data_IF_008491349437
#
_entry.id   IF_008491349437
#
_cell.length_a   1.000
_cell.length_b   1.000
_cell.length_c   1.000
_cell.angle_alpha   90.00
_cell.angle_beta   90.00
_cell.angle_gamma   90.00
#
_symmetry.space_group_name_H-M   'P 1'
#
loop_
_entity.id
_entity.type
_entity.pdbx_description
1 polymer ?
#
# COMPACT_ATOMS: atom_id res chain seq x y z
N UNK A 1 25.80 -1.49 5.50
CA UNK A 1 24.29 -2.32 5.65
C UNK A 1 22.84 -1.71 6.25
N UNK A 2 22.02 -1.66 4.73
CA UNK A 2 20.76 -1.22 5.07
C UNK A 2 19.78 -1.93 5.74
N UNK A 3 19.31 -1.51 7.09
CA UNK A 3 18.52 -1.53 8.11
C UNK A 3 17.47 -2.29 7.23
N UNK A 4 16.41 -1.44 6.71
CA UNK A 4 15.13 -1.75 5.98
C UNK A 4 15.32 -2.78 5.16
N UNK A 5 16.18 -3.85 5.06
CA UNK A 5 16.08 -4.89 4.41
C UNK A 5 16.13 -6.29 5.49
N UNK A 6 16.38 -6.18 6.75
CA UNK A 6 16.48 -6.89 7.99
C UNK A 6 15.64 -6.51 8.91
N UNK A 7 14.65 -5.50 9.04
CA UNK A 7 14.16 -4.95 10.28
C UNK A 7 12.58 -6.34 9.73
N UNK A 8 12.10 -6.32 11.09
CA UNK A 8 10.63 -7.09 11.08
C UNK A 8 9.28 -6.40 10.43
N UNK A 9 8.31 -7.17 9.84
CA UNK A 9 7.37 -6.20 9.07
C UNK A 9 6.47 -4.89 10.07
N UNK A 10 6.65 -5.29 11.25
CA UNK A 10 5.90 -4.53 12.37
C UNK A 10 6.70 -3.28 12.74
N UNK A 11 8.21 -3.64 12.65
CA UNK A 11 8.59 -2.65 13.14
C UNK A 11 8.87 -1.44 11.70
N UNK A 12 8.62 -1.63 10.98
CA UNK A 12 8.50 -1.28 9.77
C UNK A 12 7.12 -0.57 9.55
N UNK A 13 6.08 -0.87 9.99
CA UNK A 13 4.83 -0.63 9.54
C UNK A 13 4.43 0.49 11.24
N UNK A 14 4.96 0.20 12.23
CA UNK A 14 5.24 0.81 13.02
C UNK A 14 5.60 2.45 12.56
N UNK A 15 6.68 2.37 12.32
CA UNK A 15 7.93 3.42 11.88
C UNK A 15 7.29 4.33 10.65
N UNK A 16 6.52 3.39 9.70
CA UNK A 16 5.85 4.08 8.58
C UNK A 16 4.55 4.77 8.99
N UNK A 17 3.67 4.48 9.96
CA UNK A 17 2.73 4.77 10.31
C UNK A 17 2.80 5.57 11.18
N UNK A 18 4.18 6.24 12.48
CA UNK A 18 3.85 6.94 13.40
C UNK A 18 3.66 8.50 12.68
N UNK A 19 3.19 9.81 13.46
CA UNK A 19 2.27 10.16 13.63
C UNK A 19 3.44 11.88 12.72
N UNK A 20 4.76 11.09 12.75
CA UNK A 20 6.13 12.30 12.56
C UNK A 20 5.80 11.52 10.58
N UNK A 21 6.19 10.74 9.86
CA UNK A 21 6.14 9.76 8.60
C UNK A 21 5.35 9.83 8.12
N UNK A 22 3.86 9.04 8.88
CA UNK A 22 2.54 8.96 8.09
C UNK A 22 2.37 8.52 6.64
N UNK A 23 3.28 7.94 6.05
CA UNK A 23 3.56 7.29 4.58
C UNK A 23 2.50 6.25 4.87
N UNK A 24 1.96 4.87 5.28
CA UNK A 24 1.39 4.36 5.38
C UNK A 24 -0.02 5.07 4.94
N UNK A 25 -0.81 5.71 5.90
CA UNK A 25 -1.73 6.57 6.15
C UNK A 25 -1.92 6.97 3.87
N UNK A 26 -0.91 7.82 4.77
CA UNK A 26 -1.10 8.52 2.90
C UNK A 26 -1.08 7.65 1.52
N UNK A 27 -0.11 6.24 1.51
CA UNK A 27 0.24 5.19 0.57
C UNK A 27 -1.69 4.66 0.62
N UNK A 28 -2.17 4.35 1.88
CA UNK A 28 -3.29 3.45 2.14
C UNK A 28 -4.68 4.59 1.08
N UNK A 29 -4.75 5.63 1.58
CA UNK A 29 -5.45 6.71 1.17
C UNK A 29 -5.68 6.71 -0.60
N UNK A 30 -4.16 7.27 -1.19
CA UNK A 30 -3.71 7.27 -3.00
C UNK A 30 -4.09 6.01 -3.33
N UNK A 31 -3.40 4.76 -2.94
CA UNK A 31 -4.00 3.75 -3.60
C UNK A 31 -5.25 3.15 -3.55
N UNK A 32 -6.23 3.07 -2.14
CA UNK A 32 -7.56 3.22 -2.44
C UNK A 32 -8.32 4.25 -3.20
N UNK A 33 -8.33 5.41 -3.56
CA UNK A 33 -8.46 6.75 -4.32
C UNK A 33 -8.61 6.13 -5.58
N UNK A 34 -7.16 5.68 -6.10
CA UNK A 34 -6.47 4.77 -7.48
C UNK A 34 -7.81 4.09 -7.83
N UNK A 35 -7.95 2.96 -6.88
CA UNK A 35 -8.81 1.70 -7.49
C UNK A 35 -9.76 1.69 -7.45
N UNK A 36 -10.65 2.61 -6.73
CA UNK A 36 -11.66 3.02 -6.83
C UNK A 36 -12.28 4.12 -7.67
N UNK A 37 -11.84 4.84 -8.26
CA UNK A 37 -11.63 5.73 -9.36
C UNK A 37 -11.50 4.99 -10.69
N UNK A 38 -10.36 4.09 -11.05
CA UNK A 38 -9.91 3.98 -12.21
C UNK A 38 -10.41 2.42 -12.81
N UNK A 39 -10.87 1.43 -11.53
CA UNK A 39 -11.05 0.17 -11.24
C UNK A 39 -10.21 -0.19 -12.46
N UNK A 40 -8.92 -0.62 -12.57
CA UNK A 40 -8.21 -0.78 -13.36
C UNK A 40 -7.99 -2.50 -13.21
N UNK A 41 -8.42 -3.55 -14.55
CA UNK A 41 -8.21 -4.84 -14.57
C UNK A 41 -7.04 -5.27 -14.07
N UNK A 42 -5.64 -4.33 -14.18
CA UNK A 42 -4.20 -4.80 -13.68
C UNK A 42 -3.91 -3.44 -13.24
N UNK A 43 -2.58 -3.53 -12.11
CA UNK A 43 -1.90 -2.76 -11.66
C UNK A 43 -0.54 -3.35 -11.80
N UNK A 44 0.37 -2.47 -11.61
CA UNK A 44 1.95 -2.57 -11.62
C UNK A 44 2.55 -1.57 -10.16
N UNK A 45 2.77 -2.24 -8.97
CA UNK A 45 3.13 -1.24 -7.91
C UNK A 45 4.84 -1.74 -7.40
N UNK A 46 5.14 -0.46 -7.99
CA UNK A 46 6.93 -0.40 -7.72
C UNK A 46 7.35 0.02 -5.96
N UNK A 47 8.37 -0.75 -5.77
CA UNK A 47 8.62 -0.23 -4.56
C UNK A 47 7.24 -1.15 -3.47
N UNK A 48 7.09 -1.88 -3.61
CA UNK A 48 5.64 -2.26 -3.24
C UNK A 48 6.73 -3.41 -1.68
N UNK A 49 6.11 -3.27 -0.36
CA UNK A 49 6.28 -3.49 0.82
C UNK A 49 5.15 -3.84 1.58
N UNK A 50 5.28 -4.63 3.21
CA UNK A 50 3.77 -4.61 3.80
C UNK A 50 2.95 -3.45 3.52
N UNK A 51 1.69 -3.28 4.48
CA UNK A 51 1.37 -1.78 4.37
C UNK A 51 0.39 -1.31 2.93
N UNK A 52 0.24 -0.38 2.83
CA UNK A 52 -0.19 0.38 1.38
C UNK A 52 -1.12 0.23 0.68
N UNK A 53 -2.59 -0.16 1.50
CA UNK A 53 -3.75 -0.20 1.44
C UNK A 53 -4.17 -1.85 0.07
N UNK A 54 -3.57 -2.22 0.17
CA UNK A 54 -3.96 -3.67 -0.49
C UNK A 54 -4.83 -4.50 -0.24
N UNK A 55 -5.15 -4.50 0.95
CA UNK A 55 -6.54 -4.84 1.02
C UNK A 55 -7.81 -4.43 0.40
N UNK A 56 -7.75 -3.37 -0.09
CA UNK A 56 -8.35 -2.82 -1.23
C UNK A 56 -9.07 -3.58 -2.23
N UNK A 57 -8.24 -4.10 -2.48
CA UNK A 57 -8.13 -5.69 -3.49
C UNK A 57 -8.84 -6.78 -3.30
N UNK A 58 -9.27 -6.80 -1.99
CA UNK A 58 -9.49 -8.02 -1.86
C UNK A 58 -11.32 -7.96 -1.91
N UNK A 59 -11.53 -9.54 -2.54
CA UNK A 59 -13.02 -9.33 -3.38
C UNK A 59 -13.25 -8.42 -4.25
N UNK A 60 -12.09 -7.53 -5.02
CA UNK A 60 -12.72 -6.84 -6.27
C UNK A 60 -12.97 -7.51 -7.57
N UNK A 61 -14.29 -6.83 -8.26
CA UNK A 61 -13.91 -7.45 -9.71
C UNK A 61 -14.03 -5.78 -10.16
N UNK A 62 -13.35 -6.02 -11.19
CA UNK A 62 -12.85 -5.16 -12.09
C UNK A 62 -13.83 -4.78 -13.40
N UNK A 63 -14.14 -3.97 -14.10
CA UNK A 63 -15.06 -3.85 -15.36
C UNK A 63 -14.64 -4.39 -16.16
N UNK A 64 -15.38 -5.52 -17.13
CA UNK A 64 -14.59 -6.26 -18.56
C UNK A 64 -15.22 -5.16 -19.68
N UNK A 65 -13.94 -5.08 -20.71
CA UNK A 65 -14.35 -4.00 -21.61
C UNK A 65 -15.64 -4.70 -22.58
#
# INVERSE_FOLDING_TARGET
MNPWLYISPSDYEAHMSSQTVMQLQALNKIFKDTIYEYNPKSICVLGSATGNGFEHLAGKKYKSL
#
